data_IF_442661922962
#
_entry.id   IF_442661922962
#
_cell.length_a   1.000
_cell.length_b   1.000
_cell.length_c   1.000
_cell.angle_alpha   90.00
_cell.angle_beta   90.00
_cell.angle_gamma   90.00
#
_symmetry.space_group_name_H-M   'P 1'
#
loop_
_entity.id
_entity.type
_entity.pdbx_description
1 polymer ?
#
# COMPACT_ATOMS: atom_id res chain seq x y z
N UNK A 1 31.22 -9.44 -9.66
CA UNK A 1 31.26 -8.45 -9.03
C UNK A 1 30.03 -7.30 -9.33
N UNK A 2 29.11 -7.34 -8.75
CA UNK A 2 27.58 -6.31 -9.66
C UNK A 2 27.93 -5.23 -9.20
N UNK A 3 28.31 -3.97 -10.21
CA UNK A 3 28.09 -2.58 -9.63
C UNK A 3 26.80 -2.03 -8.82
N UNK A 4 27.55 -1.06 -7.46
CA UNK A 4 26.44 -0.71 -6.62
C UNK A 4 25.67 -0.02 -7.43
N UNK A 5 24.41 -0.69 -7.29
CA UNK A 5 23.20 0.45 -8.18
C UNK A 5 22.84 1.75 -7.85
N UNK A 6 23.15 2.61 -9.20
CA UNK A 6 23.30 3.79 -9.04
C UNK A 6 21.75 4.39 -8.13
N UNK A 7 22.30 5.77 -7.38
CA UNK A 7 20.82 6.16 -6.64
C UNK A 7 19.82 6.23 -7.50
N UNK A 8 20.45 6.67 -8.75
CA UNK A 8 19.29 6.85 -10.14
C UNK A 8 18.07 5.98 -10.12
N UNK A 9 18.26 4.64 -10.22
CA UNK A 9 17.95 3.42 -10.05
C UNK A 9 16.09 3.23 -9.29
N UNK A 10 17.11 3.51 -8.01
CA UNK A 10 15.98 3.76 -6.71
C UNK A 10 14.88 4.66 -7.02
N UNK A 11 15.55 5.82 -7.40
CA UNK A 11 14.65 7.25 -7.43
C UNK A 11 13.52 6.93 -9.00
N UNK A 12 14.30 6.15 -10.01
CA UNK A 12 13.26 6.77 -11.40
C UNK A 12 12.58 4.89 -11.67
N UNK A 13 13.07 4.10 -10.68
CA UNK A 13 11.91 3.02 -10.73
C UNK A 13 10.85 2.58 -9.51
N UNK A 14 10.25 1.89 -10.13
CA UNK A 14 8.77 1.48 -9.15
C UNK A 14 9.01 0.53 -9.09
N UNK A 15 8.84 0.20 -7.51
CA UNK A 15 9.25 -1.27 -7.23
C UNK A 15 8.12 -2.29 -6.95
N UNK A 16 8.04 -3.21 -7.11
CA UNK A 16 6.61 -3.94 -7.42
C UNK A 16 6.85 -5.17 -5.83
N UNK A 17 6.18 -5.21 -4.84
CA UNK A 17 6.61 -6.41 -4.20
C UNK A 17 5.04 -6.90 -3.73
N UNK A 18 5.64 -8.52 -4.15
CA UNK A 18 4.54 -8.73 -4.08
C UNK A 18 4.07 -10.15 -2.55
N UNK A 19 5.39 -10.15 -1.84
CA UNK A 19 4.78 -10.86 -0.61
C UNK A 19 5.73 -9.92 0.65
N UNK A 20 4.05 -10.01 1.48
CA UNK A 20 4.64 -8.71 3.00
C UNK A 20 5.85 -8.91 3.51
N UNK A 21 6.41 -10.64 3.85
CA UNK A 21 7.90 -10.69 4.48
C UNK A 21 9.07 -10.11 3.51
N UNK A 22 9.69 -10.89 2.25
CA UNK A 22 10.12 -10.59 1.64
C UNK A 22 10.30 -9.02 1.21
N UNK A 23 9.64 -8.38 1.20
CA UNK A 23 9.18 -6.66 0.62
C UNK A 23 9.01 -5.87 2.46
N UNK A 24 8.83 -6.72 3.67
CA UNK A 24 9.04 -5.85 4.64
C UNK A 24 11.01 -5.68 4.85
N UNK A 25 11.55 -7.08 4.65
CA UNK A 25 12.69 -7.01 4.87
C UNK A 25 13.89 -6.29 3.89
N UNK A 26 13.23 -6.32 2.65
CA UNK A 26 13.63 -5.54 1.39
C UNK A 26 13.99 -4.23 2.07
N UNK A 27 12.86 -3.30 2.27
CA UNK A 27 12.75 -2.47 2.68
C UNK A 27 13.59 -1.71 4.14
N UNK A 28 13.47 -2.50 5.36
CA UNK A 28 14.34 -2.47 5.80
C UNK A 28 15.57 -2.45 5.97
N UNK A 29 15.84 -3.71 5.00
CA UNK A 29 17.40 -3.74 4.36
C UNK A 29 18.36 -2.31 3.34
N UNK A 30 17.31 -1.72 2.92
CA UNK A 30 17.75 -0.34 1.82
C UNK A 30 16.65 0.69 2.07
N UNK A 31 15.68 0.78 2.74
CA UNK A 31 15.25 2.18 2.83
C UNK A 31 15.56 3.07 3.99
N UNK A 32 16.58 3.14 5.14
CA UNK A 32 17.12 3.61 6.25
C UNK A 32 18.13 4.70 5.14
N UNK A 33 18.71 4.50 4.47
CA UNK A 33 19.85 4.83 3.77
C UNK A 33 18.84 5.56 2.42
N UNK A 34 18.21 6.91 2.45
CA UNK A 34 17.38 7.68 1.68
C UNK A 34 18.17 7.97 0.28
N UNK A 35 19.57 8.58 0.74
CA UNK A 35 20.75 8.87 0.28
C UNK A 35 21.39 8.21 -0.79
N UNK A 36 21.40 6.90 -0.55
CA UNK A 36 21.86 5.60 -1.44
C UNK A 36 20.68 5.10 -2.11
N UNK A 37 19.13 5.18 -1.50
CA UNK A 37 18.16 4.54 -2.07
C UNK A 37 17.52 5.36 -1.72
N UNK A 38 17.09 6.00 -2.25
CA UNK A 38 15.62 7.01 -2.28
C UNK A 38 14.53 6.27 -3.78
N UNK A 39 13.97 5.78 -2.55
CA UNK A 39 13.06 5.28 -3.01
C UNK A 39 11.93 5.96 -3.09
N UNK A 40 11.15 6.09 -4.45
CA UNK A 40 10.05 7.02 -4.57
C UNK A 40 9.00 6.48 -5.38
N UNK A 41 9.24 5.58 -5.48
CA UNK A 41 7.75 4.77 -6.14
C UNK A 41 7.45 3.55 -5.82
N UNK A 42 6.79 3.04 -5.05
CA UNK A 42 6.63 1.50 -4.56
C UNK A 42 5.36 1.24 -4.63
N UNK A 43 4.94 -0.20 -5.27
CA UNK A 43 3.50 -1.33 -5.50
C UNK A 43 3.79 -2.39 -4.96
N UNK A 44 2.75 -2.18 -3.92
CA UNK A 44 2.75 -3.68 -3.17
C UNK A 44 1.71 -4.54 -3.70
N UNK A 45 1.80 -5.96 -4.35
CA UNK A 45 0.51 -6.77 -4.80
C UNK A 45 0.58 -7.81 -3.84
N UNK A 46 0.01 -7.53 -2.36
CA UNK A 46 0.15 -8.54 -1.73
C UNK A 46 -1.06 -9.34 -1.09
N UNK A 47 -1.07 -11.02 -1.35
CA UNK A 47 -2.09 -11.54 -0.72
C UNK A 47 -1.41 -12.22 0.46
N UNK A 48 -3.10 -11.81 1.44
CA UNK A 48 -2.85 -11.90 2.86
C UNK A 48 -2.74 -13.85 3.24
N UNK A 49 -2.45 -14.02 3.88
CA UNK A 49 -2.77 -15.19 4.48
C UNK A 49 -4.01 -15.06 5.48
N UNK A 50 -5.04 -16.42 5.78
CA UNK A 50 -6.29 -15.82 6.53
C UNK A 50 -5.62 -15.71 8.08
N UNK A 51 -4.31 -16.30 8.63
CA UNK A 51 -4.12 -15.81 9.72
C UNK A 51 -3.74 -14.35 10.33
N UNK A 52 -3.07 -13.43 9.22
CA UNK A 52 -3.05 -12.13 9.44
C UNK A 52 -4.54 -11.47 9.88
N UNK A 53 -5.65 -11.64 8.88
CA UNK A 53 -6.33 -11.34 9.03
C UNK A 53 -7.11 -11.69 10.21
N UNK A 54 -7.16 -12.25 10.48
CA UNK A 54 -7.81 -12.99 11.72
C UNK A 54 -6.92 -12.21 12.97
N UNK A 55 -5.70 -11.51 13.37
CA UNK A 55 -5.88 -11.17 14.47
C UNK A 55 -5.27 -9.88 14.74
N UNK A 56 -6.42 -9.34 13.50
CA UNK A 56 -6.78 -7.66 13.84
C UNK A 56 -8.19 -7.50 13.65
N UNK A 57 -8.97 -8.85 13.97
CA UNK A 57 -10.47 -9.21 13.86
C UNK A 57 -10.49 -9.11 15.37
N UNK A 58 -12.07 -8.04 15.64
CA UNK A 58 -12.00 -7.53 16.93
C UNK A 58 -12.72 -8.91 17.80
N UNK A 59 -12.48 -8.94 18.73
CA UNK A 59 -13.08 -9.78 19.88
C UNK A 59 -14.29 -10.00 20.03
N UNK A 60 -15.39 -10.82 20.27
CA UNK A 60 -16.82 -10.92 19.88
C UNK A 60 -17.22 -10.16 21.69
N UNK A 61 -16.96 -9.68 22.39
CA UNK A 61 -16.74 -9.51 23.76
C UNK A 61 -16.18 -8.20 24.55
N UNK A 62 -15.35 -7.23 23.60
CA UNK A 62 -14.83 -6.34 24.31
C UNK A 62 -15.51 -4.73 23.87
N UNK A 63 -15.91 -4.57 25.29
CA UNK A 63 -16.10 -3.28 25.78
C UNK A 63 -14.61 -2.71 26.18
N UNK A 64 -13.87 -3.80 26.69
CA UNK A 64 -12.32 -3.28 27.35
C UNK A 64 -11.44 -2.58 26.20
N UNK A 65 -10.59 -2.17 26.97
CA UNK A 65 -10.14 -0.57 26.26
C UNK A 65 -8.24 -1.74 26.25
N UNK A 66 -8.43 -2.66 25.51
CA UNK A 66 -7.28 -3.35 24.97
C UNK A 66 -7.36 -3.43 23.44
N UNK A 67 -6.47 -2.71 23.02
CA UNK A 67 -6.36 -2.24 21.31
C UNK A 67 -5.72 -3.50 20.71
N UNK A 68 -5.64 -5.21 21.71
CA UNK A 68 -4.83 -5.91 21.30
C UNK A 68 -6.16 -6.91 20.45
N UNK A 69 -6.23 -7.16 19.04
CA UNK A 69 -7.30 -8.55 19.09
C UNK A 69 -7.23 -9.91 20.12
N UNK A 70 -7.88 -11.13 19.26
CA UNK A 70 -8.25 -12.38 19.92
C UNK A 70 -6.97 -12.78 19.14
N UNK A 71 -5.89 -13.70 20.27
CA UNK A 71 -4.98 -14.81 19.91
C UNK A 71 -5.48 -15.44 18.53
N UNK A 72 -5.19 -15.73 17.23
CA UNK A 72 -5.41 -16.21 16.75
C UNK A 72 -5.79 -17.50 16.54
N UNK A 73 -6.80 -18.21 16.36
CA UNK A 73 -7.32 -19.03 16.60
C UNK A 73 -6.50 -20.42 16.03
N UNK A 74 -6.18 -20.02 15.18
CA UNK A 74 -4.89 -21.12 14.00
C UNK A 74 -3.54 -21.06 14.40
N UNK A 75 -3.56 -20.69 15.33
CA UNK A 75 -2.09 -20.43 15.98
C UNK A 75 -2.13 -21.61 17.25
N UNK A 76 -2.28 -22.67 16.50
CA UNK A 76 -2.11 -23.64 17.46
C UNK A 76 -0.90 -24.36 18.31
N UNK A 77 -0.63 -23.94 19.25
CA UNK A 77 0.33 -24.48 20.03
C UNK A 77 1.85 -23.93 19.35
N UNK A 78 2.12 -23.19 18.34
CA UNK A 78 3.22 -23.51 18.25
C UNK A 78 4.07 -21.91 17.61
N UNK A 79 3.25 -21.43 17.90
CA UNK A 79 3.38 -19.66 17.55
C UNK A 79 3.60 -18.41 18.51
N UNK A 80 3.98 -18.45 20.01
CA UNK A 80 3.85 -17.34 21.24
C UNK A 80 4.18 -16.65 20.39
N UNK A 81 4.82 -15.59 19.54
CA UNK A 81 5.36 -14.61 19.02
C UNK A 81 4.10 -13.59 17.78
N UNK A 82 3.32 -14.18 17.28
CA UNK A 82 2.21 -13.45 16.44
C UNK A 82 1.31 -12.66 16.51
N UNK A 83 1.47 -11.38 17.19
CA UNK A 83 0.79 -10.62 17.48
C UNK A 83 -0.02 -9.18 16.90
N UNK A 84 -1.07 -8.56 16.94
CA UNK A 84 -0.88 -7.61 16.17
C UNK A 84 0.09 -6.59 15.96
N UNK A 85 0.91 -6.29 16.83
CA UNK A 85 1.98 -5.32 17.32
C UNK A 85 3.43 -6.21 16.54
N UNK A 86 3.25 -7.46 16.29
CA UNK A 86 4.44 -8.61 16.07
C UNK A 86 4.12 -9.15 14.97
N UNK A 87 3.84 -9.09 13.93
CA UNK A 87 3.94 -9.65 12.81
C UNK A 87 3.92 -9.06 11.04
N UNK A 88 4.51 -10.08 10.40
CA UNK A 88 4.95 -9.59 8.41
C UNK A 88 4.40 -8.11 7.92
N UNK A 89 2.96 -8.05 8.37
CA UNK A 89 2.08 -6.74 7.54
C UNK A 89 2.34 -5.77 8.84
N UNK A 90 2.32 -5.54 10.13
CA UNK A 90 2.97 -4.88 10.76
C UNK A 90 4.43 -4.13 10.57
N UNK A 91 5.37 -5.28 10.50
CA UNK A 91 6.44 -4.84 10.09
C UNK A 91 6.82 -4.31 8.66
N UNK A 92 5.88 -4.41 8.06
CA UNK A 92 6.22 -3.69 6.64
C UNK A 92 5.63 -2.51 6.15
N UNK A 93 4.84 -2.17 7.13
CA UNK A 93 4.08 -1.19 7.58
C UNK A 93 5.20 0.28 8.09
N UNK A 94 5.75 -0.88 9.19
CA UNK A 94 6.51 -0.02 10.14
C UNK A 94 8.13 0.80 8.90
N UNK A 95 8.61 -0.14 8.10
CA UNK A 95 9.21 -0.13 7.26
C UNK A 95 8.69 1.10 5.75
N UNK A 96 7.88 1.01 5.55
CA UNK A 96 6.83 1.95 4.75
C UNK A 96 7.03 3.52 5.14
N UNK A 97 6.76 3.36 6.78
CA UNK A 97 6.96 4.77 7.67
C UNK A 97 7.89 5.14 7.61
N UNK A 98 8.66 4.79 7.67
CA UNK A 98 10.30 4.91 7.68
C UNK A 98 11.06 5.75 6.40
N UNK A 99 10.28 5.87 5.01
CA UNK A 99 11.15 5.46 3.96
C UNK A 99 10.75 6.90 4.03
N UNK A 100 11.94 7.92 3.99
CA UNK A 100 12.06 9.41 3.92
C UNK A 100 11.35 9.66 2.21
N UNK A 101 12.27 9.52 1.25
CA UNK A 101 11.96 9.64 -0.09
C UNK A 101 10.50 9.25 -0.97
N UNK A 102 10.07 8.78 0.09
CA UNK A 102 8.90 7.80 -0.87
C UNK A 102 7.99 8.83 -1.30
N UNK A 103 7.37 8.98 -2.24
CA UNK A 103 6.58 10.06 -3.20
C UNK A 103 5.20 9.55 -4.01
N UNK A 104 5.42 8.09 -4.27
CA UNK A 104 4.20 7.28 -4.61
C UNK A 104 4.04 5.94 -4.51
N UNK A 105 2.91 5.46 -3.39
CA UNK A 105 2.51 4.33 -2.76
C UNK A 105 1.04 3.77 -3.53
N UNK A 106 1.52 2.55 -4.13
CA UNK A 106 -0.04 1.82 -3.95
C UNK A 106 0.41 0.54 -3.62
N UNK A 107 -1.08 -0.11 -3.01
CA UNK A 107 -1.40 -0.97 -2.12
C UNK A 107 -2.59 -1.96 -2.50
N UNK A 108 -2.35 -3.02 -3.22
CA UNK A 108 -3.28 -3.68 -3.75
C UNK A 108 -3.27 -5.10 -2.48
N UNK A 109 -4.60 -5.36 -1.79
CA UNK A 109 -4.71 -6.06 -1.13
C UNK A 109 -5.43 -7.37 -1.70
N UNK A 110 -5.65 -8.57 -1.14
CA UNK A 110 -6.01 -9.55 -2.02
C UNK A 110 -6.36 -10.91 -0.57
N UNK A 111 -7.08 -11.37 0.15
CA UNK A 111 -7.07 -12.61 1.02
C UNK A 111 -6.51 -13.83 0.06
N UNK A 112 -6.24 -14.91 0.99
CA UNK A 112 -6.54 -16.30 0.13
C UNK A 112 -7.46 -16.93 0.36
N UNK A 113 -8.44 -16.57 1.89
CA UNK A 113 -9.26 -17.05 2.51
C UNK A 113 -10.66 -16.84 1.32
N UNK A 114 -11.11 -18.15 2.13
CA UNK A 114 -12.46 -18.40 0.67
C UNK A 114 -13.58 -17.67 1.11
N UNK A 115 -13.35 -17.24 2.31
CA UNK A 115 -14.75 -16.47 3.07
C UNK A 115 -15.10 -15.27 2.67
N UNK A 116 -16.06 -14.21 2.67
CA UNK A 116 -16.14 -13.02 2.19
C UNK A 116 -15.35 -11.68 2.52
N UNK A 117 -14.07 -11.18 2.10
CA UNK A 117 -13.18 -10.11 2.79
C UNK A 117 -14.20 -9.23 3.70
N UNK A 118 -15.57 -9.38 3.91
CA UNK A 118 -16.55 -8.07 4.80
C UNK A 118 -16.78 -9.25 5.90
N UNK A 119 -16.39 -10.52 5.93
CA UNK A 119 -16.62 -11.00 7.44
C UNK A 119 -15.42 -11.46 7.89
N UNK A 120 -14.42 -10.68 7.70
CA UNK A 120 -12.86 -11.21 8.30
C UNK A 120 -11.84 -10.43 8.59
N UNK A 121 -12.30 -8.96 8.28
CA UNK A 121 -11.21 -8.00 8.16
C UNK A 121 -11.65 -7.11 8.66
N UNK A 122 -11.32 -6.08 9.68
CA UNK A 122 -11.55 -5.03 10.42
C UNK A 122 -10.07 -4.25 9.80
N UNK A 123 -10.93 -3.55 8.18
CA UNK A 123 -9.94 -2.92 7.76
C UNK A 123 -9.41 -1.65 8.72
N UNK A 124 -10.27 -0.78 9.87
CA UNK A 124 -10.02 -0.05 10.65
C UNK A 124 -8.52 -0.04 11.26
N UNK A 125 -8.20 -1.64 11.85
CA UNK A 125 -7.09 -2.33 12.80
C UNK A 125 -6.02 -2.27 12.08
N UNK A 126 -6.63 -3.01 10.74
CA UNK A 126 -5.73 -3.31 9.84
C UNK A 126 -4.77 -2.88 9.52
N UNK A 127 -5.42 -1.78 8.84
CA UNK A 127 -4.85 -0.32 8.18
C UNK A 127 -4.04 0.75 8.93
N UNK A 128 -4.40 0.78 10.08
CA UNK A 128 -4.38 1.67 11.37
C UNK A 128 -2.80 2.19 11.22
N UNK A 129 -1.73 1.25 11.16
CA UNK A 129 -0.26 1.65 10.59
C UNK A 129 0.36 2.18 9.65
N UNK A 130 -0.68 1.65 8.71
CA UNK A 130 -0.71 1.98 6.83
C UNK A 130 -0.86 3.59 6.48
N UNK A 131 -2.05 3.76 7.76
CA UNK A 131 -2.49 5.44 7.76
C UNK A 131 -1.46 6.43 8.44
N UNK A 132 0.00 5.62 9.13
CA UNK A 132 0.94 6.74 9.80
C UNK A 132 2.08 7.12 8.53
N UNK A 133 1.96 6.51 7.19
CA UNK A 133 3.15 6.98 6.14
C UNK A 133 2.57 8.71 5.78
N UNK A 134 3.89 9.33 5.90
CA UNK A 134 3.44 11.12 5.84
C UNK A 134 4.07 11.16 4.97
N UNK A 135 3.84 12.35 4.21
CA UNK A 135 5.29 12.76 3.32
C UNK A 135 4.26 12.52 1.84
N UNK A 136 2.65 11.99 1.74
CA UNK A 136 2.50 11.75 0.46
C UNK A 136 1.09 12.52 0.36
N UNK A 137 0.92 12.40 -0.61
CA UNK A 137 -0.32 13.46 -1.48
C UNK A 137 -1.37 12.57 -1.59
N UNK A 138 -2.52 12.70 -0.97
CA UNK A 138 -3.97 11.76 -1.28
C UNK A 138 -3.97 11.16 -2.21
N UNK A 139 -3.86 11.70 -3.65
CA UNK A 139 -3.67 10.91 -4.79
C UNK A 139 -2.91 10.23 -5.16
N UNK A 140 -1.68 9.94 -4.35
CA UNK A 140 -0.25 9.48 -4.72
C UNK A 140 -0.34 8.40 -3.83
N UNK A 141 -1.42 8.13 -2.71
CA UNK A 141 -1.27 7.14 -2.03
C UNK A 141 -2.41 6.34 -2.04
N UNK A 142 -2.54 5.61 -3.05
CA UNK A 142 -3.58 4.46 -3.10
C UNK A 142 -3.79 3.26 -2.53
N UNK A 143 -4.87 2.58 -1.65
CA UNK A 143 -5.48 1.44 -1.04
C UNK A 143 -6.45 0.76 -2.04
N UNK A 144 -5.82 -0.52 -2.71
CA UNK A 144 -6.94 -1.10 -3.56
C UNK A 144 -7.63 -2.28 -2.43
N UNK A 145 -8.67 -2.42 -2.36
CA UNK A 145 -9.42 -3.45 -1.70
C UNK A 145 -10.47 -4.14 -2.24
N UNK A 146 -10.71 -5.20 -2.04
CA UNK A 146 -12.26 -6.14 -2.22
C UNK A 146 -13.27 -5.11 -2.34
N UNK A 147 -14.25 -5.58 -3.40
CA UNK A 147 -15.51 -4.85 -3.25
C UNK A 147 -15.91 -5.27 -2.16
N UNK A 148 -17.24 -4.76 -1.18
CA UNK A 148 -17.94 -4.57 -0.23
C UNK A 148 -19.70 -4.91 -0.68
N UNK A 149 -20.54 -5.91 -0.25
CA UNK A 149 -21.55 -6.10 -1.16
C UNK A 149 -22.51 -5.13 -0.32
N UNK A 150 -23.33 -4.60 -1.33
CA UNK A 150 -24.46 -3.46 -1.53
C UNK A 150 -25.29 -3.62 0.23
N UNK A 151 -25.56 -5.23 0.24
CA UNK A 151 -26.30 -5.40 1.34
C UNK A 151 -26.03 -6.13 2.20
N UNK A 152 -25.52 -5.20 3.59
CA UNK A 152 -24.85 -6.38 4.78
C UNK A 152 -25.86 -6.58 5.56
N UNK A 153 -26.82 -7.74 5.12
CA UNK A 153 -27.78 -8.18 5.74
C UNK A 153 -27.68 -8.56 7.59
N UNK A 154 -29.12 -8.59 7.93
CA UNK A 154 -28.64 -9.27 8.79
C UNK A 154 -27.82 -10.30 9.77
N UNK A 155 -27.78 -11.73 8.68
CA UNK A 155 -26.72 -12.55 8.81
C UNK A 155 -25.44 -11.93 8.19
N UNK A 156 -25.16 -10.50 8.18
CA UNK A 156 -23.97 -10.70 7.51
C UNK A 156 -23.27 -10.20 8.89
N UNK A 157 -22.11 -11.47 9.43
CA UNK A 157 -21.14 -10.52 10.37
C UNK A 157 -20.12 -9.56 9.88
N UNK A 158 -20.85 -8.45 8.97
CA UNK A 158 -20.13 -6.93 8.54
C UNK A 158 -20.23 -6.39 10.06
N UNK A 159 -18.84 -6.08 10.58
CA UNK A 159 -18.63 -5.56 11.55
C UNK A 159 -18.28 -3.99 11.26
N UNK A 160 -19.67 -3.54 11.85
CA UNK A 160 -20.30 -2.03 11.61
C UNK A 160 -18.78 -0.96 12.18
N UNK A 161 -18.73 0.20 11.44
CA UNK A 161 -18.37 1.28 11.50
C UNK A 161 -16.51 0.58 11.98
N UNK A 162 -16.14 -0.92 11.07
CA UNK A 162 -14.88 -1.47 11.20
C UNK A 162 -14.28 -1.39 9.24
N UNK A 163 -14.65 -0.60 8.42
CA UNK A 163 -14.79 -0.49 7.20
C UNK A 163 -14.12 0.77 7.21
N UNK A 164 -13.16 1.16 5.76
CA UNK A 164 -12.48 2.72 5.16
C UNK A 164 -13.64 2.89 4.54
N UNK A 165 -14.58 3.61 4.94
CA UNK A 165 -16.25 4.26 4.35
C UNK A 165 -16.33 5.77 5.23
N UNK A 166 -17.07 6.34 4.22
CA UNK A 166 -17.83 8.00 5.21
C UNK A 166 -16.13 8.13 5.62
N UNK A 167 -16.75 8.81 6.65
CA UNK A 167 -16.06 9.68 7.32
C UNK A 167 -14.83 9.42 7.77
N UNK A 168 -14.44 8.11 7.64
CA UNK A 168 -12.88 7.21 7.86
C UNK A 168 -11.92 7.49 7.02
N UNK A 169 -12.70 8.03 5.49
CA UNK A 169 -11.86 7.77 4.75
C UNK A 169 -11.77 9.67 4.56
N UNK A 170 -11.60 10.69 5.61
CA UNK A 170 -10.77 12.12 5.59
C UNK A 170 -9.73 11.93 5.96
N UNK A 171 -9.74 10.68 7.15
CA UNK A 171 -8.77 10.87 8.23
C UNK A 171 -7.88 10.15 7.84
N UNK A 172 -7.55 9.52 6.36
CA UNK A 172 -6.26 8.93 6.36
C UNK A 172 -6.23 9.72 4.74
N UNK A 173 -4.57 9.38 4.79
CA UNK A 173 -3.50 9.62 3.95
C UNK A 173 -3.57 9.28 2.64
N UNK A 174 -4.54 8.44 2.23
CA UNK A 174 -5.03 7.76 1.17
C UNK A 174 -6.10 7.74 0.78
N UNK A 175 -6.40 7.15 -0.96
CA UNK A 175 -7.56 7.17 -1.57
C UNK A 175 -7.89 5.95 -0.96
N UNK A 176 -9.04 5.36 -1.20
CA UNK A 176 -9.52 3.53 -1.28
C UNK A 176 -10.33 3.32 -2.61
N UNK A 177 -9.78 2.50 -3.36
CA UNK A 177 -10.13 2.16 -4.26
C UNK A 177 -10.78 1.04 -4.32
N UNK A 178 -12.04 0.66 -4.41
CA UNK A 178 -12.97 -0.81 -4.47
C UNK A 178 -12.86 -1.41 -5.78
N UNK A 179 -12.04 -2.66 -5.98
CA UNK A 179 -12.59 -3.14 -7.08
C UNK A 179 -12.18 -4.98 -7.26
N UNK A 180 -11.95 -5.46 -8.35
CA UNK A 180 -11.23 -6.62 -8.34
C UNK A 180 -9.40 -6.26 -8.51
N UNK A 181 -8.98 -7.15 -7.74
CA UNK A 181 -7.51 -7.25 -7.64
C UNK A 181 -6.97 -6.79 -8.99
N UNK A 182 -6.44 -6.24 -9.52
CA UNK A 182 -5.46 -5.78 -10.88
C UNK A 182 -4.62 -7.25 -11.05
N UNK A 183 -5.30 -7.76 -12.38
CA UNK A 183 -4.06 -8.93 -12.25
C UNK A 183 -2.66 -8.42 -12.36
N UNK A 184 -1.58 -8.87 -12.59
CA UNK A 184 -0.24 -9.05 -12.92
C UNK A 184 0.06 -7.82 -14.15
N UNK A 185 -0.38 -8.27 -15.12
CA UNK A 185 -0.51 -7.99 -16.44
C UNK A 185 -1.28 -6.00 -16.62
N UNK A 186 -2.37 -6.14 -15.96
CA UNK A 186 -2.87 -4.80 -15.87
C UNK A 186 -1.84 -3.66 -14.97
N UNK A 187 -1.38 -4.43 -13.64
CA UNK A 187 -0.56 -3.15 -12.97
C UNK A 187 1.01 -2.84 -14.41
N UNK A 188 1.35 -3.86 -14.78
CA UNK A 188 2.06 -3.63 -15.94
C UNK A 188 1.79 -2.68 -17.21
N UNK A 189 0.63 -2.90 -17.57
CA UNK A 189 -0.56 -1.94 -18.72
C UNK A 189 -0.42 -0.98 -17.82
N UNK A 190 -0.74 -0.31 -17.00
CA UNK A 190 -1.05 0.86 -15.91
C UNK A 190 0.18 1.36 -16.07
N UNK A 191 1.41 0.96 -15.47
CA UNK A 191 2.46 1.81 -15.19
C UNK A 191 3.01 1.84 -17.02
N UNK A 192 3.10 1.10 -17.71
CA UNK A 192 3.38 1.56 -18.92
C UNK A 192 2.64 2.65 -20.02
N UNK A 193 1.42 3.13 -19.43
CA UNK A 193 0.25 3.69 -19.76
C UNK A 193 0.64 5.33 -18.84
N UNK A 194 0.64 5.16 -17.76
CA UNK A 194 0.87 6.26 -17.14
C UNK A 194 2.95 7.00 -17.46
N UNK A 195 3.38 6.18 -18.07
CA UNK A 195 4.90 6.43 -18.34
C UNK A 195 4.60 6.98 -19.61
N UNK A 196 4.01 6.18 -20.88
CA UNK A 196 4.02 6.82 -21.77
C UNK A 196 3.30 8.12 -21.47
N UNK A 197 2.14 8.43 -20.76
CA UNK A 197 1.41 9.89 -20.87
C UNK A 197 2.57 10.90 -20.42
N UNK A 198 2.93 10.80 -19.77
CA UNK A 198 4.15 11.41 -19.03
C UNK A 198 4.75 11.78 -19.98
N UNK A 199 5.17 10.68 -20.81
CA UNK A 199 6.28 11.14 -21.99
C UNK A 199 5.77 11.81 -23.15
N UNK A 200 4.06 11.60 -23.62
CA UNK A 200 3.38 12.63 -24.64
C UNK A 200 3.52 14.00 -23.62
N UNK A 201 3.31 14.28 -22.70
CA UNK A 201 3.44 16.08 -22.11
C UNK A 201 4.95 16.17 -22.05
N UNK A 202 5.82 16.18 -22.98
CA UNK A 202 7.38 16.76 -23.20
C UNK A 202 6.90 17.66 -24.27
N UNK A 203 7.26 18.94 -23.76
CA UNK A 203 6.91 19.94 -24.65
C UNK A 203 8.12 19.75 -26.03
N UNK A 204 7.45 19.27 -27.24
CA UNK A 204 8.13 19.10 -28.10
C UNK A 204 9.59 19.62 -28.44
N UNK A 205 10.76 19.26 -28.40
CA UNK A 205 11.87 19.69 -28.74
C UNK A 205 11.93 20.40 -29.80
N UNK A 206 11.30 21.47 -30.49
CA UNK A 206 11.11 22.22 -31.81
C UNK A 206 10.57 23.44 -32.21
N UNK A 207 10.54 24.25 -31.15
CA UNK A 207 10.15 25.45 -31.46
C UNK A 207 10.89 26.78 -30.74
N UNK A 208 12.24 27.15 -31.24
CA UNK A 208 13.50 27.96 -30.94
C UNK A 208 12.74 29.23 -31.40
N UNK A 209 12.66 30.11 -30.32
CA UNK A 209 12.18 31.40 -30.69
C UNK A 209 13.24 31.90 -31.85
N UNK A 210 12.39 32.18 -32.66
CA UNK A 210 13.09 32.95 -33.92
C UNK A 210 13.57 34.81 -33.56
N UNK A 211 15.09 34.79 -33.34
CA UNK A 211 15.28 35.77 -32.88
C UNK A 211 14.97 36.93 -34.06
N UNK A 212 14.23 37.81 -33.71
CA UNK A 212 14.64 39.18 -34.75
C UNK A 212 15.63 39.49 -34.91
N UNK A 213 16.08 39.33 -36.30
CA UNK A 213 17.44 39.91 -36.93
C UNK A 213 17.49 41.90 -36.54
N UNK A 214 18.36 42.34 -36.24
CA UNK A 214 18.93 43.51 -36.39
C UNK A 214 18.66 44.10 -37.32
N UNK A 215 17.90 44.67 -37.94
CA UNK A 215 18.03 45.86 -38.99
C UNK A 215 18.52 47.24 -38.83
N UNK A 216 19.78 47.64 -38.88
CA UNK A 216 20.53 48.53 -39.14
C UNK A 216 20.73 48.62 -40.78
N UNK A 217 20.70 49.31 -41.50
CA UNK A 217 21.02 51.28 -40.88
C UNK A 217 19.88 52.45 -40.58
#
# INVERSE_FOLDING_TARGET
MYLEALPSLYGNTTFILTATRTAGEFLTRYGADGARHPFRSLELCIRLPNLLTEIYYPPAHSSSKGDEGPPAIFAGGARPMLSVTNNPWQHLCDALVALPALQELRVWLDSSDLRPWHKRVSETRFFRRLADVRGLDKARFVLGLPELPERRGPDSHALQGQYLEGDKLDDVPFTVQRGPRPNNWQNHLHNILSLGAAALTLPTPGTAPVHPNPVHP
#
